data_IF_833924874359
#
_entry.id   IF_833924874359
#
_cell.length_a   1.000
_cell.length_b   1.000
_cell.length_c   1.000
_cell.angle_alpha   90.00
_cell.angle_beta   90.00
_cell.angle_gamma   90.00
#
_symmetry.space_group_name_H-M   'P 1'
#
loop_
_entity.id
_entity.type
_entity.pdbx_description
1 polymer ?
#
# COMPACT_ATOMS: atom_id res chain seq x y z
N UNK A 1 -11.56 -48.14 2.31
CA UNK A 1 -11.29 -47.12 3.04
C UNK A 1 -10.98 -47.80 4.55
N UNK A 2 -9.31 -48.24 4.65
CA UNK A 2 -9.61 -48.52 6.65
C UNK A 2 -8.93 -47.64 7.03
N UNK A 3 -10.07 -46.68 8.23
CA UNK A 3 -9.80 -46.13 9.18
C UNK A 3 -8.95 -46.17 10.04
N UNK A 4 -7.62 -46.01 10.53
CA UNK A 4 -6.95 -45.83 11.77
C UNK A 4 -7.29 -45.66 12.89
N UNK A 5 -8.55 -46.14 13.59
CA UNK A 5 -9.26 -46.24 14.44
C UNK A 5 -9.31 -47.41 15.22
N UNK A 6 -8.92 -48.28 14.84
CA UNK A 6 -9.37 -49.91 15.22
C UNK A 6 -8.08 -50.25 15.86
N UNK A 7 -7.08 -49.74 15.73
CA UNK A 7 -6.20 -50.19 16.50
C UNK A 7 -5.57 -49.98 18.15
N UNK A 8 -6.97 -49.87 18.69
CA UNK A 8 -7.55 -49.78 20.24
C UNK A 8 -8.40 -50.73 20.65
N UNK A 9 -7.93 -52.18 20.39
CA UNK A 9 -8.67 -53.55 20.83
C UNK A 9 -8.43 -53.38 22.04
N UNK A 10 -9.24 -52.84 23.33
CA UNK A 10 -9.07 -52.75 25.02
C UNK A 10 -9.50 -54.36 25.66
N UNK A 11 -10.05 -55.42 24.82
CA UNK A 11 -10.63 -56.34 25.55
C UNK A 11 -9.19 -56.97 26.25
N UNK A 12 -7.96 -57.17 26.10
CA UNK A 12 -6.76 -57.73 26.53
C UNK A 12 -6.20 -56.71 27.64
N UNK A 13 -6.91 -55.80 27.68
CA UNK A 13 -6.43 -54.66 29.15
C UNK A 13 -6.75 -55.10 30.46
N UNK A 14 -5.84 -55.50 31.22
CA UNK A 14 -5.94 -55.48 32.87
C UNK A 14 -7.01 -54.36 33.65
N UNK A 15 -8.14 -54.77 34.35
CA UNK A 15 -9.10 -53.78 35.18
C UNK A 15 -8.31 -53.21 35.67
N UNK A 16 -7.85 -51.71 35.14
CA UNK A 16 -7.00 -50.65 36.00
C UNK A 16 -7.86 -50.03 37.17
N UNK A 17 -7.40 -50.88 37.91
CA UNK A 17 -8.09 -50.25 39.46
C UNK A 17 -7.76 -48.82 39.47
N UNK A 18 -8.53 -48.16 39.70
CA UNK A 18 -8.62 -46.23 40.17
C UNK A 18 -7.44 -45.61 40.43
N UNK A 19 -6.23 -46.03 40.20
CA UNK A 19 -4.93 -45.44 41.05
C UNK A 19 -3.64 -45.93 39.58
N UNK A 20 -4.15 -45.04 38.04
CA UNK A 20 -3.33 -44.75 37.48
C UNK A 20 -2.64 -43.36 37.87
N UNK A 21 -1.22 -42.98 38.09
CA UNK A 21 -0.45 -41.83 37.69
C UNK A 21 0.09 -42.01 36.52
N UNK A 22 -0.35 -41.06 35.67
CA UNK A 22 0.79 -41.27 34.73
C UNK A 22 1.49 -39.59 34.18
N UNK A 23 2.75 -39.63 34.25
CA UNK A 23 3.40 -38.59 33.91
C UNK A 23 3.38 -38.56 32.20
N UNK A 24 2.77 -37.34 31.85
CA UNK A 24 2.40 -36.77 30.39
C UNK A 24 3.37 -35.86 30.03
N UNK A 25 4.37 -36.07 29.46
CA UNK A 25 5.41 -35.58 28.60
C UNK A 25 4.93 -35.08 27.60
N UNK A 26 4.63 -33.73 27.34
CA UNK A 26 4.49 -33.28 25.80
C UNK A 26 6.07 -32.49 25.48
N UNK A 27 6.74 -33.25 24.75
CA UNK A 27 7.99 -32.52 23.62
C UNK A 27 7.07 -32.16 22.70
N UNK A 28 6.98 -30.66 21.98
CA UNK A 28 7.13 -30.16 21.03
C UNK A 28 8.34 -30.40 19.92
N UNK A 29 8.29 -31.37 18.72
CA UNK A 29 9.29 -31.54 17.93
C UNK A 29 8.58 -30.45 16.89
N UNK A 30 9.46 -29.92 16.91
CA UNK A 30 9.88 -28.52 15.29
C UNK A 30 9.98 -29.60 14.81
N UNK A 31 8.97 -29.95 13.98
CA UNK A 31 9.09 -30.48 12.63
C UNK A 31 9.81 -30.07 11.43
N UNK A 32 10.20 -30.20 10.77
CA UNK A 32 10.98 -29.71 9.68
C UNK A 32 10.32 -29.16 8.83
N UNK A 33 8.86 -29.67 8.79
CA UNK A 33 7.88 -28.85 7.90
C UNK A 33 7.60 -27.65 8.02
N UNK A 34 6.89 -27.64 9.88
CA UNK A 34 6.43 -26.34 10.44
C UNK A 34 7.55 -25.14 10.26
N UNK A 35 9.22 -25.31 9.91
CA UNK A 35 10.15 -24.98 10.51
C UNK A 35 10.23 -23.82 9.20
N UNK A 36 9.71 -24.71 8.31
CA UNK A 36 9.60 -24.04 6.90
C UNK A 36 8.82 -23.27 6.39
N UNK A 37 7.30 -23.87 6.95
CA UNK A 37 6.24 -23.07 6.87
C UNK A 37 6.36 -21.91 7.29
N UNK A 38 6.65 -21.64 8.81
CA UNK A 38 7.15 -20.40 9.56
C UNK A 38 8.02 -19.76 8.52
N UNK A 39 9.09 -19.78 7.94
CA UNK A 39 10.05 -18.88 6.96
C UNK A 39 9.02 -18.91 5.52
N UNK A 40 8.05 -19.65 5.36
CA UNK A 40 7.47 -18.86 4.22
C UNK A 40 6.33 -17.95 4.82
N UNK A 41 5.95 -18.08 5.77
CA UNK A 41 4.94 -16.88 6.20
C UNK A 41 5.54 -15.85 6.98
N UNK A 42 7.10 -16.05 7.14
CA UNK A 42 7.87 -14.60 7.34
C UNK A 42 8.16 -14.23 5.93
N UNK A 43 8.77 -15.01 4.97
CA UNK A 43 9.01 -14.50 3.90
C UNK A 43 7.90 -13.76 2.93
N UNK A 44 6.54 -14.16 2.85
CA UNK A 44 5.65 -13.31 2.48
C UNK A 44 4.95 -12.38 3.40
N UNK A 45 5.18 -12.63 4.75
CA UNK A 45 5.19 -11.13 5.45
C UNK A 45 5.82 -10.09 4.82
N UNK A 46 7.09 -10.19 4.88
CA UNK A 46 8.22 -9.22 4.71
C UNK A 46 8.29 -8.58 2.84
N UNK A 47 7.70 -10.05 2.12
CA UNK A 47 7.40 -9.31 0.44
C UNK A 47 6.36 -8.04 0.20
N UNK A 48 5.18 -8.79 0.73
CA UNK A 48 3.73 -7.98 0.92
C UNK A 48 3.93 -6.40 1.49
N UNK A 49 4.96 -6.57 2.46
CA UNK A 49 5.17 -4.97 3.32
C UNK A 49 5.91 -4.37 2.07
N UNK A 50 7.23 -5.34 1.89
CA UNK A 50 7.93 -4.41 1.06
C UNK A 50 7.08 -3.92 -0.77
N UNK A 51 6.15 -4.95 -1.10
CA UNK A 51 5.82 -4.59 -2.10
C UNK A 51 4.61 -3.22 -1.86
N UNK A 52 4.11 -3.05 -0.78
CA UNK A 52 3.12 -1.91 -0.60
C UNK A 52 4.25 -0.70 -0.15
N UNK A 53 5.15 -0.87 0.43
CA UNK A 53 6.60 0.16 0.56
C UNK A 53 6.84 0.73 -0.96
N UNK A 54 6.98 -0.11 -1.72
CA UNK A 54 7.66 0.04 -2.95
C UNK A 54 6.23 1.42 -3.67
N UNK A 55 5.47 0.12 -4.18
CA UNK A 55 3.92 0.96 -4.60
C UNK A 55 3.59 2.13 -4.15
N UNK A 56 3.78 2.60 -3.21
CA UNK A 56 3.23 3.95 -2.14
C UNK A 56 4.47 5.05 -2.51
N UNK A 57 5.65 4.05 -2.58
CA UNK A 57 7.04 5.24 -3.31
C UNK A 57 6.82 5.91 -4.48
N UNK A 58 6.53 4.68 -5.19
CA UNK A 58 6.45 5.08 -6.58
C UNK A 58 4.76 5.91 -6.92
N UNK A 59 3.75 6.03 -6.25
CA UNK A 59 2.79 6.44 -6.17
C UNK A 59 2.83 8.12 -6.14
N UNK A 60 3.36 8.11 -5.09
CA UNK A 60 4.47 9.45 -4.43
C UNK A 60 5.07 10.30 -5.88
N UNK A 61 5.90 9.36 -6.38
CA UNK A 61 7.14 9.69 -7.26
C UNK A 61 6.07 10.57 -8.35
N UNK A 62 5.24 9.14 -8.88
CA UNK A 62 4.16 9.86 -10.20
C UNK A 62 3.34 10.75 -10.06
N UNK A 63 2.73 11.43 -9.06
CA UNK A 63 2.17 12.33 -8.11
C UNK A 63 2.86 13.58 -8.57
N UNK A 64 4.12 13.30 -8.11
CA UNK A 64 5.27 15.36 -7.98
C UNK A 64 5.62 15.22 -9.37
N UNK A 65 5.66 14.15 -10.30
CA UNK A 65 6.19 14.51 -11.72
C UNK A 65 4.78 14.93 -12.70
N UNK A 66 3.24 14.34 -11.94
CA UNK A 66 2.10 15.23 -12.29
C UNK A 66 2.09 16.33 -12.18
N UNK A 67 1.73 16.80 -10.99
CA UNK A 67 2.02 18.25 -10.60
C UNK A 67 3.00 19.27 -11.57
N UNK A 68 4.26 18.57 -11.57
CA UNK A 68 5.48 19.59 -12.34
C UNK A 68 4.83 19.34 -14.08
N UNK A 69 4.16 18.36 -14.50
CA UNK A 69 3.59 18.57 -15.52
C UNK A 69 2.38 19.65 -15.50
N UNK A 70 1.88 19.34 -15.03
CA UNK A 70 0.19 20.28 -14.87
C UNK A 70 0.71 21.62 -14.63
N UNK A 71 1.76 22.13 -14.10
CA UNK A 71 2.40 23.50 -14.12
C UNK A 71 3.16 24.12 -15.33
N UNK A 72 3.47 23.42 -15.72
CA UNK A 72 4.10 22.93 -17.27
C UNK A 72 3.18 23.61 -18.36
N UNK A 73 2.05 22.35 -18.24
CA UNK A 73 0.73 22.98 -19.24
C UNK A 73 -0.32 24.42 -18.95
N UNK A 74 0.18 24.59 -17.36
CA UNK A 74 -0.45 25.98 -16.85
C UNK A 74 0.29 27.09 -17.35
N UNK A 75 1.46 26.84 -17.53
CA UNK A 75 2.22 28.13 -18.19
C UNK A 75 1.83 28.42 -19.73
N UNK A 76 2.07 26.84 -20.54
CA UNK A 76 2.06 26.56 -22.00
C UNK A 76 0.58 27.66 -22.33
N UNK A 77 -0.50 26.95 -21.75
CA UNK A 77 -2.44 27.67 -21.43
C UNK A 77 -1.86 29.32 -21.20
N UNK A 78 -1.36 29.71 -20.46
CA UNK A 78 -1.81 31.25 -20.16
C UNK A 78 -0.85 31.71 -21.31
N UNK A 79 0.12 30.95 -21.67
CA UNK A 79 1.48 31.26 -22.92
C UNK A 79 0.16 31.73 -24.36
N UNK A 80 -0.66 30.69 -24.82
CA UNK A 80 -1.63 30.13 -26.01
C UNK A 80 -2.89 31.40 -25.79
N UNK A 81 -3.45 31.64 -24.38
CA UNK A 81 -4.04 32.59 -24.48
C UNK A 81 -4.10 34.13 -25.02
N UNK A 82 -2.58 34.13 -24.57
CA UNK A 82 -1.67 35.72 -25.05
C UNK A 82 -2.01 35.92 -26.61
N UNK A 83 -1.19 34.69 -26.71
CA UNK A 83 -0.90 34.46 -28.87
C UNK A 83 -2.28 34.85 -29.04
N UNK A 84 -3.69 34.44 -28.85
CA UNK A 84 -4.96 34.11 -29.40
C UNK A 84 -5.35 35.73 -29.23
N UNK A 85 -4.86 35.99 -27.89
CA UNK A 85 -5.60 37.66 -27.95
C UNK A 85 -5.23 38.60 -28.55
N UNK A 86 -3.71 38.05 -29.12
CA UNK A 86 -3.01 38.90 -29.76
C UNK A 86 -2.98 38.53 -31.61
N UNK A 87 -4.07 37.55 -31.90
CA UNK A 87 -4.51 36.97 -33.07
C UNK A 87 -3.23 36.58 -33.93
N UNK A 88 -2.42 36.24 -33.32
CA UNK A 88 -1.63 35.52 -33.65
C UNK A 88 -1.33 33.28 -33.68
N UNK A 89 -2.04 33.05 -32.82
CA UNK A 89 -2.37 31.63 -33.20
C UNK A 89 -3.80 31.76 -33.18
N UNK A 90 -4.85 30.19 -33.93
CA UNK A 90 -6.30 30.41 -33.64
C UNK A 90 -6.60 29.43 -32.23
N UNK A 91 -7.70 29.69 -32.26
CA UNK A 91 -8.12 29.61 -30.59
C UNK A 91 -8.19 27.81 -30.40
N UNK A 92 -8.14 26.61 -31.69
CA UNK A 92 -8.06 25.26 -31.37
C UNK A 92 -6.33 24.84 -30.71
N UNK A 93 -5.61 26.30 -30.74
CA UNK A 93 -4.09 26.00 -29.54
C UNK A 93 -4.36 25.98 -28.43
N UNK A 94 -5.43 27.13 -28.25
CA UNK A 94 -5.96 27.18 -26.53
C UNK A 94 -6.91 26.34 -26.24
N UNK A 95 -7.51 25.29 -27.17
CA UNK A 95 -8.46 24.20 -26.61
C UNK A 95 -7.63 23.34 -26.90
N UNK A 96 -6.64 22.62 -27.42
CA UNK A 96 -5.88 21.90 -27.31
C UNK A 96 -4.97 21.99 -25.98
N UNK A 97 -4.61 22.73 -25.31
CA UNK A 97 -3.97 22.87 -24.26
C UNK A 97 -4.29 22.73 -23.14
N UNK A 98 -6.07 23.56 -23.03
CA UNK A 98 -6.73 23.32 -22.04
C UNK A 98 -7.36 21.58 -21.74
N UNK A 99 -7.45 20.64 -23.08
CA UNK A 99 -7.50 19.58 -22.67
C UNK A 99 -6.36 18.99 -22.14
N UNK A 100 -5.37 19.18 -22.63
CA UNK A 100 -4.24 18.74 -21.74
C UNK A 100 -4.09 19.13 -20.53
N UNK A 101 -3.86 20.55 -19.74
CA UNK A 101 -4.54 20.71 -18.59
C UNK A 101 -5.19 19.95 -17.77
N UNK A 102 -6.67 19.88 -18.55
CA UNK A 102 -7.65 18.98 -17.93
C UNK A 102 -7.68 17.30 -17.89
N UNK A 103 -6.38 16.62 -18.83
CA UNK A 103 -5.75 15.72 -18.49
C UNK A 103 -4.84 15.41 -17.42
N UNK A 104 -3.76 16.48 -17.32
CA UNK A 104 -3.06 16.32 -16.49
C UNK A 104 -3.72 16.48 -14.94
N UNK A 105 -4.60 17.06 -14.35
CA UNK A 105 -5.32 17.24 -13.47
C UNK A 105 -6.49 16.14 -13.18
N UNK A 106 -6.51 15.28 -13.83
CA UNK A 106 -7.26 14.16 -14.02
C UNK A 106 -5.86 13.30 -13.33
N UNK A 107 -4.83 13.02 -14.41
CA UNK A 107 -3.64 12.07 -13.98
C UNK A 107 -3.42 12.32 -11.97
N UNK A 108 -3.52 13.86 -11.75
CA UNK A 108 -2.80 14.07 -10.43
C UNK A 108 -3.81 13.33 -9.13
N UNK A 109 -5.20 13.51 -9.30
CA UNK A 109 -6.29 13.31 -8.88
C UNK A 109 -6.31 11.64 -8.49
N UNK A 110 -5.70 10.98 -9.58
CA UNK A 110 -5.67 9.33 -10.30
C UNK A 110 -4.37 8.81 -9.25
N UNK A 111 -2.77 9.41 -8.83
CA UNK A 111 -2.00 9.59 -8.44
C UNK A 111 -2.53 9.40 -6.67
N UNK A 112 -3.59 10.86 -6.50
CA UNK A 112 -3.16 11.09 -5.40
C UNK A 112 -4.40 9.53 -4.54
N UNK A 113 -5.17 9.38 -5.59
CA UNK A 113 -6.47 8.38 -4.94
C UNK A 113 -5.30 6.52 -4.66
N UNK A 114 -4.20 6.60 -5.28
CA UNK A 114 -3.26 5.72 -5.69
C UNK A 114 -2.62 5.11 -4.48
N UNK A 115 -1.67 6.72 -3.67
CA UNK A 115 -1.01 7.38 -2.69
C UNK A 115 -2.45 7.03 -1.30
N UNK A 116 -3.28 7.51 -1.36
CA UNK A 116 -3.99 7.10 -0.15
C UNK A 116 -4.48 5.18 0.30
N UNK A 117 -4.82 4.58 -1.04
CA UNK A 117 -4.82 3.35 -1.21
C UNK A 117 -3.70 2.40 -0.51
N UNK A 118 -2.61 2.67 -1.02
CA UNK A 118 -1.09 2.32 -0.57
C UNK A 118 -1.10 2.43 1.06
N UNK A 119 -1.43 3.95 1.46
CA UNK A 119 -1.17 4.34 2.51
C UNK A 119 -1.57 3.70 3.45
N UNK A 120 -3.04 3.12 3.26
CA UNK A 120 -4.14 2.55 4.47
C UNK A 120 -3.66 0.91 4.05
N UNK A 121 -3.44 0.28 2.91
CA UNK A 121 -2.50 -0.62 2.83
C UNK A 121 -1.66 -1.06 3.97
N UNK A 122 -0.58 -0.02 3.82
CA UNK A 122 0.49 -0.08 4.70
C UNK A 122 0.08 0.19 6.29
N UNK A 123 -1.25 0.88 6.71
CA UNK A 123 -1.55 0.86 7.92
C UNK A 123 -2.17 -0.45 8.34
N UNK A 124 -2.81 -0.66 7.59
CA UNK A 124 -3.75 -2.53 7.71
C UNK A 124 -2.63 -3.25 8.24
N UNK A 125 -1.46 -3.39 7.41
CA UNK A 125 0.21 -4.46 8.00
C UNK A 125 0.10 -4.15 9.23
N UNK A 126 0.32 -2.95 9.69
CA UNK A 126 0.40 -2.80 11.64
C UNK A 126 -0.56 -3.09 12.41
N UNK A 127 0.56 -3.41 13.57
CA UNK A 127 -0.03 -3.35 14.37
C UNK A 127 -0.99 -2.52 15.41
N UNK A 128 -2.07 -2.52 15.90
CA UNK A 128 -2.95 -1.28 16.33
C UNK A 128 -2.08 -0.40 17.20
N UNK A 129 -1.24 -1.18 17.93
CA UNK A 129 -0.53 0.09 18.69
C UNK A 129 0.28 1.09 18.04
N UNK A 130 1.00 0.77 16.72
CA UNK A 130 1.88 1.42 16.24
C UNK A 130 1.25 2.15 14.85
N UNK A 131 -0.14 1.44 14.29
CA UNK A 131 -0.99 2.26 13.43
C UNK A 131 -1.05 3.83 13.30
N UNK A 132 -1.78 4.18 14.44
CA UNK A 132 -1.55 5.51 14.41
C UNK A 132 -0.04 6.54 14.36
N UNK A 133 0.85 5.72 14.23
CA UNK A 133 2.51 6.58 14.30
C UNK A 133 2.65 6.54 12.90
N UNK A 134 2.47 5.44 12.29
CA UNK A 134 3.02 5.18 10.90
C UNK A 134 2.19 5.58 10.06
N UNK A 135 0.60 5.68 10.36
CA UNK A 135 -0.28 6.75 9.50
C UNK A 135 0.50 8.22 9.85
N UNK A 136 0.45 9.04 11.11
CA UNK A 136 1.20 10.29 10.80
C UNK A 136 2.40 10.08 10.01
N UNK A 137 3.57 9.59 10.22
CA UNK A 137 4.79 9.67 9.53
C UNK A 137 4.49 9.36 8.10
N UNK A 138 3.23 8.61 7.45
CA UNK A 138 3.01 8.08 6.22
C UNK A 138 2.52 9.35 5.46
N UNK A 139 1.65 10.48 6.23
CA UNK A 139 0.86 11.33 5.77
C UNK A 139 1.88 12.43 5.94
N UNK A 140 2.44 12.77 6.60
CA UNK A 140 3.83 13.86 6.74
C UNK A 140 4.88 13.57 5.30
N UNK A 141 5.00 12.11 5.26
CA UNK A 141 6.12 11.83 4.24
C UNK A 141 4.77 12.58 3.09
N UNK A 142 3.94 12.00 2.49
CA UNK A 142 3.08 12.83 1.49
C UNK A 142 2.75 13.77 1.16
N UNK A 143 3.15 14.47 2.64
CA UNK A 143 2.82 15.96 2.34
C UNK A 143 3.87 17.01 0.95
N UNK A 144 2.83 17.40 -0.07
CA UNK A 144 3.08 18.25 -0.76
C UNK A 144 2.74 19.35 -0.42
N UNK A 145 4.06 20.22 -0.21
CA UNK A 145 3.30 21.74 0.20
C UNK A 145 3.00 22.82 -0.97
N UNK A 146 1.86 23.51 -0.31
CA UNK A 146 1.07 24.43 -1.34
C UNK A 146 2.13 25.52 -1.97
N UNK A 147 1.44 25.42 -3.45
CA UNK A 147 2.51 26.34 -4.04
C UNK A 147 1.97 27.24 -2.97
N UNK A 148 2.81 28.39 -2.63
CA UNK A 148 2.82 29.31 -1.54
C UNK A 148 2.64 30.46 -2.99
N UNK A 149 1.38 30.78 -2.47
CA UNK A 149 1.33 31.81 -3.60
C UNK A 149 1.36 33.50 -2.98
N UNK A 150 2.97 33.39 -3.09
CA UNK A 150 3.32 34.52 -2.10
C UNK A 150 4.11 35.75 -3.45
N UNK A 151 3.05 36.17 -4.04
CA UNK A 151 3.30 37.70 -4.59
C UNK A 151 2.19 38.02 -4.05
N UNK A 152 1.95 38.62 -2.73
CA UNK A 152 1.40 39.55 -2.24
C UNK A 152 1.36 41.22 -2.74
N UNK A 153 0.41 41.59 -3.46
CA UNK A 153 0.56 42.88 -4.18
C UNK A 153 0.96 44.13 -3.52
N UNK A 154 1.92 44.54 -3.55
CA UNK A 154 2.52 45.93 -3.19
C UNK A 154 2.53 46.62 -4.47
#
# INVERSE_FOLDING_TARGET
MKTNLDEYNSDDWPEISEHYVGIVGKMPLYSTTEQSRERQWEYQRRTSTATSVAAFAQARADRNYAYRLMGLYLSLEARSQQRVAQGVASVNEQVALLEKVAGSHRNVLAHEAKIVEHRLALVALCEDSYSKSVNQYLLDWAYLPPHQAEHQSK
#
